data_IF_321003727978
#
_entry.id   IF_321003727978
#
_cell.length_a   1.000
_cell.length_b   1.000
_cell.length_c   1.000
_cell.angle_alpha   90.00
_cell.angle_beta   90.00
_cell.angle_gamma   90.00
#
_symmetry.space_group_name_H-M   'P 1'
#
loop_
_entity.id
_entity.type
_entity.pdbx_description
1 polymer ?
#
# COMPACT_ATOMS: atom_id res chain seq x y z
N UNK A 1 15.92 -5.03 -1.92
CA UNK A 1 15.44 -4.64 -0.40
C UNK A 1 15.63 -3.46 0.29
N UNK A 2 17.33 -4.10 0.57
CA UNK A 2 18.11 -3.09 1.27
C UNK A 2 18.30 -1.60 1.47
N UNK A 3 18.28 -1.27 0.73
CA UNK A 3 18.31 0.12 -0.52
C UNK A 3 16.74 0.91 0.14
N UNK A 4 15.65 -0.58 -0.29
CA UNK A 4 14.40 0.07 0.29
C UNK A 4 13.77 0.44 1.52
N UNK A 5 14.18 -0.13 2.85
CA UNK A 5 14.13 -0.44 3.46
C UNK A 5 15.33 1.05 4.02
N UNK A 6 16.34 1.08 3.86
CA UNK A 6 17.29 2.25 4.09
C UNK A 6 16.62 3.84 3.50
N UNK A 7 16.07 3.96 2.22
CA UNK A 7 16.04 4.94 1.87
C UNK A 7 14.45 5.10 1.67
N UNK A 8 13.71 3.98 2.16
CA UNK A 8 11.91 4.42 2.04
C UNK A 8 11.62 4.57 3.53
N UNK A 9 11.81 2.91 3.46
CA UNK A 9 10.59 2.46 5.30
C UNK A 9 10.77 3.08 6.27
N UNK A 10 12.65 3.42 6.33
CA UNK A 10 13.13 3.79 7.88
C UNK A 10 12.70 5.24 7.43
N UNK A 11 12.82 6.07 6.64
CA UNK A 11 12.67 7.69 6.58
C UNK A 11 11.17 7.55 6.85
N UNK A 12 10.18 6.98 6.69
CA UNK A 12 8.64 7.18 6.53
C UNK A 12 8.27 6.50 7.78
N UNK A 13 8.61 5.39 8.46
CA UNK A 13 8.47 5.00 10.37
C UNK A 13 9.19 6.08 10.98
N UNK A 14 10.42 6.63 10.55
CA UNK A 14 10.85 7.76 11.65
C UNK A 14 9.93 9.22 12.00
N UNK A 15 9.89 9.69 10.21
CA UNK A 15 8.40 10.51 10.36
C UNK A 15 7.44 10.48 10.96
N UNK A 16 6.53 8.92 10.58
CA UNK A 16 5.54 9.41 11.33
C UNK A 16 5.56 8.78 12.90
N UNK A 17 6.63 8.39 13.61
CA UNK A 17 7.32 8.17 15.00
C UNK A 17 7.12 9.44 15.62
N UNK A 18 7.97 10.29 14.61
CA UNK A 18 7.83 11.87 15.45
C UNK A 18 6.64 12.58 15.46
N UNK A 19 6.11 12.32 14.29
CA UNK A 19 4.47 12.68 13.97
C UNK A 19 3.95 12.36 15.19
N UNK A 20 3.87 11.05 15.75
CA UNK A 20 3.20 10.54 16.72
C UNK A 20 3.23 10.84 18.41
N UNK A 21 4.91 11.01 18.45
CA UNK A 21 5.18 11.57 19.71
C UNK A 21 4.76 13.14 19.99
N UNK A 22 4.72 13.93 18.42
CA UNK A 22 4.86 15.58 18.63
C UNK A 22 3.14 15.82 19.15
N UNK A 23 2.81 15.05 18.55
CA UNK A 23 0.65 15.25 18.44
C UNK A 23 0.09 14.56 19.31
N UNK A 24 1.19 13.49 20.24
CA UNK A 24 0.34 12.58 21.44
C UNK A 24 -0.24 11.54 21.19
N UNK A 25 0.02 10.82 19.95
CA UNK A 25 -1.14 9.85 19.09
C UNK A 25 -2.24 10.22 18.70
N UNK A 26 -2.26 11.23 18.22
CA UNK A 26 -3.64 11.71 17.71
C UNK A 26 -3.95 10.86 16.63
N UNK A 27 -5.49 10.86 17.10
CA UNK A 27 -6.43 9.55 16.32
C UNK A 27 -6.79 9.78 14.85
N UNK A 28 -6.14 11.01 14.35
CA UNK A 28 -6.39 10.93 12.87
C UNK A 28 -4.66 10.25 11.90
N UNK A 29 -3.84 9.73 12.43
CA UNK A 29 -2.80 8.64 12.47
C UNK A 29 -3.07 7.69 12.54
N UNK A 30 -4.49 7.10 12.76
CA UNK A 30 -5.00 5.80 12.43
C UNK A 30 -4.33 4.84 12.76
N UNK A 31 -3.32 4.69 13.92
CA UNK A 31 -2.84 3.30 14.73
C UNK A 31 -4.17 2.40 15.71
N UNK A 32 -5.09 3.68 15.70
CA UNK A 32 -5.90 2.29 16.55
C UNK A 32 -6.55 1.75 16.16
N UNK A 33 -7.67 0.49 16.68
CA UNK A 33 -7.72 -0.49 15.49
C UNK A 33 -9.06 -0.36 14.81
N UNK A 34 -9.45 1.10 15.28
CA UNK A 34 -10.74 1.71 14.79
C UNK A 34 -12.14 0.57 15.23
N UNK A 35 -13.11 0.60 14.32
CA UNK A 35 -13.70 0.00 14.44
C UNK A 35 -13.63 -1.83 14.01
N UNK A 36 -13.31 -2.80 14.39
CA UNK A 36 -12.52 -3.61 14.29
C UNK A 36 -13.37 -5.06 13.46
N UNK A 37 -14.88 -4.62 13.74
CA UNK A 37 -15.80 -5.13 12.81
C UNK A 37 -15.23 -4.87 11.01
N UNK A 38 -15.73 -3.13 11.14
CA UNK A 38 -15.61 -2.78 9.74
C UNK A 38 -14.42 -3.14 8.99
N UNK A 39 -13.01 -2.80 9.99
CA UNK A 39 -12.01 -2.85 9.33
C UNK A 39 -11.48 -4.35 8.94
N UNK A 40 -11.56 -5.03 9.61
CA UNK A 40 -11.69 -6.94 9.14
C UNK A 40 -12.75 -7.42 7.95
N UNK A 41 -13.90 -6.57 8.24
CA UNK A 41 -15.02 -7.05 7.25
C UNK A 41 -14.64 -6.05 5.51
N UNK A 42 -13.90 -5.04 5.71
CA UNK A 42 -13.40 -4.43 4.69
C UNK A 42 -12.09 -5.23 4.14
N UNK A 43 -11.02 -5.32 5.12
CA UNK A 43 -9.36 -6.36 4.65
C UNK A 43 -10.24 -7.60 3.89
N UNK A 44 -11.25 -8.58 4.75
CA UNK A 44 -11.74 -9.48 4.05
C UNK A 44 -12.15 -9.30 2.51
N UNK A 45 -12.91 -8.55 2.23
CA UNK A 45 -13.17 -8.17 0.67
C UNK A 45 -12.36 -7.74 -0.14
N UNK A 46 -11.56 -6.37 0.93
CA UNK A 46 -10.86 -5.82 -0.30
C UNK A 46 -9.63 -6.56 -0.57
N UNK A 47 -9.22 -7.26 0.46
CA UNK A 47 -7.79 -8.03 -0.03
C UNK A 47 -7.60 -8.99 -1.54
N UNK A 48 -8.78 -9.88 -0.98
CA UNK A 48 -8.63 -10.99 -2.47
C UNK A 48 -9.06 -9.78 -3.65
N UNK A 49 -10.28 -9.09 -3.98
CA UNK A 49 -9.97 -8.01 -4.95
C UNK A 49 -8.63 -7.56 -5.16
N UNK A 50 -7.85 -6.72 -4.27
CA UNK A 50 -6.92 -6.29 -4.72
C UNK A 50 -5.84 -6.77 -5.44
N UNK A 51 -5.61 -8.14 -4.58
CA UNK A 51 -4.57 -9.02 -4.97
C UNK A 51 -5.13 -10.08 -6.85
N UNK A 52 -6.20 -9.88 -6.74
CA UNK A 52 -6.64 -10.28 -8.09
C UNK A 52 -6.28 -9.33 -9.46
N UNK A 53 -7.20 -8.26 -8.82
CA UNK A 53 -6.52 -6.85 -9.78
C UNK A 53 -5.38 -6.54 -9.74
N UNK A 54 -4.45 -6.72 -8.96
CA UNK A 54 -2.68 -6.41 -8.87
C UNK A 54 -2.53 -7.55 -9.98
N UNK A 55 -2.89 -8.85 -10.00
CA UNK A 55 -2.51 -9.76 -10.64
C UNK A 55 -3.07 -9.87 -12.20
N UNK A 56 -4.30 -9.46 -12.11
CA UNK A 56 -4.74 -8.67 -13.63
C UNK A 56 -3.79 -7.22 -14.75
N UNK A 57 -3.67 -6.72 -13.37
CA UNK A 57 -2.52 -5.88 -14.15
C UNK A 57 -1.21 -5.84 -14.48
N UNK A 58 -0.41 -6.98 -13.73
CA UNK A 58 0.25 -7.56 -14.16
C UNK A 58 0.62 -8.14 -14.99
N UNK A 59 -0.29 -9.00 -15.12
CA UNK A 59 -0.21 -9.76 -16.59
C UNK A 59 -0.95 -8.85 -17.56
N UNK A 60 -1.77 -7.73 -17.75
CA UNK A 60 -1.67 -6.70 -18.89
C UNK A 60 -0.51 -6.02 -19.20
N UNK A 61 0.48 -5.52 -18.20
CA UNK A 61 1.41 -4.93 -18.66
C UNK A 61 2.05 -6.02 -18.59
N UNK A 62 2.46 -6.85 -18.70
CA UNK A 62 3.82 -7.77 -19.07
C UNK A 62 3.45 -8.74 -20.23
N UNK A 63 2.32 -8.05 -21.06
CA UNK A 63 2.29 -8.41 -22.74
C UNK A 63 2.98 -7.42 -23.86
N UNK A 64 3.67 -6.28 -22.80
CA UNK A 64 4.07 -4.94 -23.34
C UNK A 64 5.25 -4.75 -23.01
N UNK A 65 5.88 -5.61 -21.78
CA UNK A 65 7.25 -5.55 -21.27
C UNK A 65 7.43 -6.49 -20.09
N UNK A 66 9.05 -6.97 -19.95
CA UNK A 66 9.02 -7.96 -18.70
C UNK A 66 8.43 -7.24 -17.12
N UNK A 67 7.86 -8.32 -16.63
CA UNK A 67 7.56 -7.98 -15.09
C UNK A 67 8.79 -7.31 -14.16
N UNK A 68 8.17 -6.28 -13.52
CA UNK A 68 9.04 -5.93 -12.48
C UNK A 68 9.91 -6.63 -11.77
N UNK A 69 9.27 -7.79 -11.14
CA UNK A 69 10.27 -8.89 -10.18
C UNK A 69 9.14 -10.16 -10.60
N UNK A 70 9.64 -11.29 -10.52
CA UNK A 70 8.89 -12.88 -10.24
C UNK A 70 10.00 -13.49 -9.92
N UNK A 71 9.18 -13.90 -8.64
CA UNK A 71 9.85 -14.55 -7.17
C UNK A 71 10.81 -16.01 -7.96
N UNK A 72 11.85 -16.43 -7.32
CA UNK A 72 12.13 -17.21 -8.07
C UNK A 72 11.25 -18.75 -7.57
N UNK A 73 11.23 -19.42 -6.67
CA UNK A 73 10.53 -20.16 -6.51
C UNK A 73 9.30 -19.94 -4.87
N UNK A 74 8.64 -20.63 -4.70
CA UNK A 74 7.42 -20.31 -3.44
C UNK A 74 8.57 -19.74 -1.76
N UNK A 75 9.79 -20.54 -1.78
CA UNK A 75 10.25 -19.78 -0.91
C UNK A 75 11.16 -17.96 -1.00
N UNK A 76 11.10 -17.97 -2.00
CA UNK A 76 11.33 -16.51 -2.47
C UNK A 76 10.11 -15.30 -2.27
N UNK A 77 9.00 -16.36 -3.00
CA UNK A 77 7.60 -15.59 -2.67
C UNK A 77 6.98 -15.26 -1.17
N UNK A 78 7.42 -16.05 -0.54
CA UNK A 78 7.00 -15.95 0.70
C UNK A 78 8.03 -14.86 1.70
N UNK A 79 9.17 -14.99 1.34
CA UNK A 79 10.10 -14.27 1.80
C UNK A 79 9.55 -12.42 1.31
N UNK A 80 9.58 -12.48 0.39
CA UNK A 80 9.08 -11.34 -0.32
C UNK A 80 7.62 -10.54 0.37
N UNK A 81 6.86 -11.83 0.35
CA UNK A 81 5.24 -11.55 0.80
C UNK A 81 5.67 -11.12 2.37
N UNK A 82 6.98 -11.26 3.03
CA UNK A 82 6.83 -11.19 4.68
C UNK A 82 7.06 -9.60 4.64
N UNK A 83 8.02 -9.54 4.01
CA UNK A 83 8.65 -7.78 3.63
C UNK A 83 7.37 -6.85 2.90
N UNK A 84 6.94 -7.31 1.97
CA UNK A 84 5.08 -6.67 1.76
C UNK A 84 4.84 -6.38 3.10
N UNK A 85 4.98 -7.69 4.59
CA UNK A 85 3.69 -7.21 5.02
C UNK A 85 4.27 -6.16 6.04
N UNK A 86 5.28 -5.97 6.28
CA UNK A 86 6.02 -4.27 7.04
C UNK A 86 6.19 -3.31 5.89
N UNK A 87 6.61 -3.40 4.57
CA UNK A 87 6.23 -2.38 3.69
C UNK A 87 5.06 -1.72 3.77
N UNK A 88 3.90 -2.46 3.38
CA UNK A 88 2.09 -2.26 3.02
C UNK A 88 2.29 -0.86 4.29
N UNK A 89 2.28 -1.54 5.54
CA UNK A 89 1.77 -0.83 6.74
C UNK A 89 2.74 0.66 7.02
N UNK A 90 3.89 0.61 6.30
CA UNK A 90 4.62 1.81 6.76
C UNK A 90 4.20 3.13 5.63
N UNK A 91 3.72 2.07 4.16
CA UNK A 91 3.24 3.25 3.28
C UNK A 91 2.21 3.59 3.51
N UNK A 92 1.00 3.06 4.20
CA UNK A 92 -0.02 3.32 4.63
C UNK A 92 0.06 4.33 6.30
N UNK A 93 0.94 4.26 6.85
CA UNK A 93 1.22 5.04 8.15
C UNK A 93 1.26 6.16 7.38
N UNK A 94 2.30 6.31 6.65
CA UNK A 94 2.65 7.34 5.99
C UNK A 94 2.05 8.33 5.12
N UNK A 95 1.55 7.30 4.46
CA UNK A 95 0.53 8.31 3.09
C UNK A 95 -0.95 9.09 3.82
N UNK A 96 -1.29 7.64 4.07
CA UNK A 96 -2.72 7.41 4.75
C UNK A 96 -2.49 8.49 6.48
N UNK A 97 -2.19 7.84 7.89
CA UNK A 97 -1.95 8.03 8.68
C UNK A 97 -1.35 9.38 8.68
N UNK A 98 -0.29 9.91 8.45
CA UNK A 98 0.75 11.31 8.39
C UNK A 98 0.13 12.03 7.66
N UNK A 99 0.17 12.20 6.19
CA UNK A 99 0.27 13.03 5.17
C UNK A 99 -1.47 13.18 4.98
N UNK A 100 -2.59 12.54 4.73
CA UNK A 100 -3.96 12.17 4.27
C UNK A 100 -4.45 12.65 5.54
N UNK A 101 -4.28 12.12 6.60
CA UNK A 101 -4.91 12.26 8.21
C UNK A 101 -4.33 13.58 8.44
N UNK A 102 -3.31 14.28 8.70
CA UNK A 102 -2.52 15.41 9.05
C UNK A 102 -3.53 16.69 8.47
N UNK A 103 -3.26 16.64 7.23
CA UNK A 103 -3.68 17.52 6.44
C UNK A 103 -5.38 17.74 6.32
N UNK A 104 -6.08 16.58 6.17
CA UNK A 104 -7.55 17.00 6.65
C UNK A 104 -7.42 16.84 8.06
N UNK A 105 -7.27 16.82 8.85
CA UNK A 105 -6.85 17.63 10.56
C UNK A 105 -7.09 18.57 10.38
N UNK A 106 -6.06 19.20 9.49
CA UNK A 106 -6.00 20.54 9.30
C UNK A 106 -6.52 21.57 8.55
N UNK A 107 -7.52 20.90 7.85
CA UNK A 107 -9.05 21.84 7.80
C UNK A 107 -9.92 20.86 6.29
N UNK A 108 -8.69 19.82 5.67
CA UNK A 108 -9.58 19.46 4.14
C UNK A 108 -9.05 18.44 4.02
N UNK A 109 -9.80 17.42 4.69
CA UNK A 109 -9.67 15.88 3.94
C UNK A 109 -10.05 15.86 2.38
N UNK A 110 -10.63 16.13 1.28
CA UNK A 110 -10.49 16.09 0.24
C UNK A 110 -9.09 16.38 -0.05
N UNK A 111 -8.60 17.43 0.50
CA UNK A 111 -6.91 18.21 -0.13
C UNK A 111 -6.20 16.91 0.18
N UNK A 112 -6.29 16.34 1.94
CA UNK A 112 -5.49 15.55 2.46
C UNK A 112 -5.12 14.17 1.06
N UNK A 113 -6.58 13.80 0.81
CA UNK A 113 -6.64 12.35 -0.03
C UNK A 113 -6.03 12.86 -1.58
N UNK A 114 -6.15 14.10 -2.30
CA UNK A 114 -5.51 14.19 -3.10
C UNK A 114 -4.11 14.10 -3.05
N UNK A 115 -3.55 14.72 -2.00
CA UNK A 115 -1.85 14.68 -1.96
C UNK A 115 -1.19 13.62 -1.31
N UNK A 116 -1.97 12.91 -0.94
CA UNK A 116 -1.09 11.74 -0.58
C UNK A 116 -1.78 10.98 -1.30
N UNK A 117 -3.07 10.91 -1.95
CA UNK A 117 -2.74 9.63 -3.22
C UNK A 117 -1.67 10.54 -4.10
N UNK A 118 -1.27 11.36 -4.99
CA UNK A 118 -0.92 11.79 -6.08
C UNK A 118 1.16 11.84 -5.33
N UNK A 119 1.27 11.96 -4.25
CA UNK A 119 2.29 11.78 -3.40
C UNK A 119 2.88 10.11 -3.50
N UNK A 120 1.82 9.05 -3.28
CA UNK A 120 1.66 7.60 -2.97
C UNK A 120 2.09 6.73 -4.38
N UNK A 121 1.69 7.66 -5.35
CA UNK A 121 1.48 7.56 -6.78
C UNK A 121 3.15 7.95 -7.48
N UNK A 122 3.23 9.07 -7.26
CA UNK A 122 4.72 9.51 -8.00
C UNK A 122 5.73 9.31 -6.97
N UNK A 123 5.71 8.97 -5.77
CA UNK A 123 7.43 8.15 -4.68
C UNK A 123 7.48 6.89 -5.40
N UNK A 124 6.63 5.94 -6.37
CA UNK A 124 7.12 4.72 -6.96
C UNK A 124 8.08 5.24 -8.17
N UNK A 125 8.21 6.52 -8.50
CA UNK A 125 9.10 6.61 -9.44
C UNK A 125 10.74 6.79 -8.96
N UNK A 126 10.82 6.84 -7.40
CA UNK A 126 11.75 6.88 -6.82
C UNK A 126 12.75 5.75 -7.03
N UNK A 127 11.73 4.58 -7.26
CA UNK A 127 11.98 3.11 -7.36
C UNK A 127 12.74 2.38 -8.86
N UNK A 128 12.89 3.76 -9.68
CA UNK A 128 12.97 3.64 -11.67
C UNK A 128 12.07 2.56 -12.13
N UNK A 129 10.68 2.73 -11.45
CA UNK A 129 9.19 1.97 -12.30
C UNK A 129 9.36 3.09 -13.49
N UNK A 130 8.49 2.20 -14.34
CA UNK A 130 7.93 2.81 -15.82
C UNK A 130 6.92 3.88 -15.38
N UNK A 131 6.49 4.71 -15.96
CA UNK A 131 5.37 5.94 -15.75
C UNK A 131 4.23 4.93 -15.91
N UNK A 132 3.59 3.59 -16.62
CA UNK A 132 2.99 2.89 -16.88
C UNK A 132 2.59 2.07 -15.30
N UNK A 133 3.67 1.46 -14.83
CA UNK A 133 3.50 1.09 -13.19
C UNK A 133 3.25 1.63 -12.17
N UNK A 134 4.09 2.83 -12.40
CA UNK A 134 3.55 4.31 -11.59
C UNK A 134 1.83 4.59 -11.70
N UNK A 135 2.13 4.69 -12.67
CA UNK A 135 0.29 4.89 -12.70
C UNK A 135 -0.33 3.86 -12.06
N UNK A 136 -0.32 2.42 -12.72
CA UNK A 136 -0.93 1.33 -12.18
C UNK A 136 -1.32 1.51 -10.04
N UNK A 137 0.23 2.11 -9.88
CA UNK A 137 -0.52 2.12 -8.02
C UNK A 137 -1.36 3.07 -7.61
N UNK A 138 -2.04 3.96 -8.69
CA UNK A 138 -3.27 4.69 -8.52
C UNK A 138 -4.71 3.64 -8.55
N UNK A 139 -4.34 2.88 -8.86
CA UNK A 139 -5.59 1.58 -8.63
C UNK A 139 -4.95 1.13 -7.53
N UNK A 140 -4.29 0.88 -6.60
CA UNK A 140 -4.75 0.47 -5.18
C UNK A 140 -4.86 1.74 -3.99
N UNK A 141 -3.76 3.03 -5.16
CA UNK A 141 -3.92 3.98 -3.85
C UNK A 141 -4.82 5.16 -3.50
N UNK A 142 -5.73 4.98 -4.64
CA UNK A 142 -7.08 5.60 -4.88
C UNK A 142 -8.15 4.77 -3.65
N UNK A 143 -8.56 3.60 -3.97
CA UNK A 143 -8.80 2.65 -2.96
C UNK A 143 -8.82 3.06 -1.85
N UNK A 144 -7.53 2.82 -1.47
CA UNK A 144 -6.99 2.74 -0.26
C UNK A 144 -6.90 4.38 0.25
N UNK A 145 -6.91 5.45 -0.17
CA UNK A 145 -7.23 6.39 0.01
C UNK A 145 -9.18 7.02 0.43
N UNK A 146 -9.84 6.78 -0.53
CA UNK A 146 -11.29 6.64 -0.15
C UNK A 146 -11.47 5.65 1.32
N UNK A 147 -11.11 4.49 1.19
CA UNK A 147 -11.42 3.60 2.18
C UNK A 147 -11.03 3.99 3.79
N UNK A 148 -9.77 4.47 3.63
CA UNK A 148 -9.51 5.45 5.15
C UNK A 148 -9.99 6.73 5.30
N UNK A 149 -10.29 7.40 4.48
CA UNK A 149 -11.38 8.56 4.58
C UNK A 149 -12.76 8.08 5.01
N UNK A 150 -13.44 7.29 4.25
CA UNK A 150 -14.81 7.02 4.41
C UNK A 150 -15.58 5.45 5.04
N UNK A 151 -14.39 5.04 5.81
CA UNK A 151 -14.87 3.82 6.81
C UNK A 151 -15.29 4.34 7.94
N UNK A 152 -16.21 3.55 8.41
CA UNK A 152 -17.35 4.23 9.43
C UNK A 152 -16.40 4.30 10.86
N UNK A 153 -16.39 5.12 11.92
CA UNK A 153 -15.39 4.77 13.28
C UNK A 153 -14.10 5.93 13.33
N UNK A 154 -13.45 5.39 14.03
CA UNK A 154 -12.38 6.12 14.84
C UNK A 154 -11.33 5.93 13.33
N UNK A 155 -10.35 6.91 12.48
CA UNK A 155 -9.27 6.47 11.67
C UNK A 155 -8.63 5.47 12.21
N UNK A 156 -8.29 4.15 10.76
CA UNK A 156 -7.22 3.32 11.26
C UNK A 156 -6.49 2.86 10.10
N UNK A 157 -5.77 2.46 10.61
CA UNK A 157 -5.09 1.87 9.15
C UNK A 157 -4.94 0.29 9.20
N UNK A 158 -5.80 -0.46 9.97
CA UNK A 158 -5.68 -2.11 9.92
C UNK A 158 -6.56 -2.49 8.60
N UNK A 159 -7.28 -2.23 8.05
CA UNK A 159 -7.91 -3.00 6.90
C UNK A 159 -7.14 -2.50 5.59
N UNK A 160 -6.97 -0.92 5.53
CA UNK A 160 -6.03 -0.56 4.56
C UNK A 160 -4.48 -1.39 4.20
N UNK A 161 -4.32 -1.51 5.39
CA UNK A 161 -2.95 -2.02 5.39
C UNK A 161 -2.99 -3.68 4.92
N UNK A 162 -4.10 -4.06 5.47
CA UNK A 162 -3.97 -5.66 4.94
C UNK A 162 -4.73 -5.95 3.16
N UNK A 163 -4.86 -4.71 2.46
CA UNK A 163 -5.56 -4.76 1.50
C UNK A 163 -4.15 -4.34 0.38
N UNK A 164 -3.71 -3.22 1.00
CA UNK A 164 -2.39 -3.12 0.51
C UNK A 164 -1.00 -4.19 0.49
N UNK A 165 -1.06 -4.66 1.59
CA UNK A 165 -0.38 -6.33 1.30
C UNK A 165 -0.79 -7.06 0.58
N UNK A 166 -2.29 -7.51 0.64
CA UNK A 166 -2.55 -8.41 -0.68
C UNK A 166 -2.55 -7.97 -2.10
N UNK A 167 -2.89 -6.25 -2.71
CA UNK A 167 -2.40 -5.87 -3.65
C UNK A 167 -0.82 -5.90 -4.07
N UNK A 168 -0.05 -5.39 -3.36
CA UNK A 168 1.63 -5.85 -3.13
C UNK A 168 1.99 -7.01 -3.79
N UNK A 169 1.26 -8.12 -2.88
CA UNK A 169 1.71 -9.93 -3.07
C UNK A 169 1.20 -9.94 -4.44
N UNK A 170 0.12 -9.53 -4.84
CA UNK A 170 -0.50 -9.41 -6.29
C UNK A 170 0.06 -9.06 -7.54
N UNK A 171 1.20 -7.54 -7.11
CA UNK A 171 2.20 -7.22 -8.36
C UNK A 171 3.37 -7.34 -8.70
N UNK A 172 3.91 -7.78 -7.14
CA UNK A 172 5.50 -8.19 -7.34
C UNK A 172 5.74 -9.19 -6.45
N UNK A 173 5.02 -10.02 -6.00
CA UNK A 173 5.66 -11.64 -5.12
C UNK A 173 4.58 -12.71 -5.75
N UNK A 174 3.75 -13.18 -4.94
CA UNK A 174 3.16 -14.37 -5.43
C UNK A 174 2.05 -14.48 -6.03
N UNK A 175 1.37 -13.27 -6.86
CA UNK A 175 0.94 -13.30 -7.96
C UNK A 175 2.00 -13.58 -9.65
N UNK A 176 2.98 -12.62 -9.25
CA UNK A 176 4.00 -13.24 -10.88
C UNK A 176 4.27 -14.56 -10.44
N UNK A 177 4.46 -15.23 -9.79
CA UNK A 177 4.96 -16.39 -9.43
C UNK A 177 3.90 -17.54 -10.33
N UNK A 178 2.79 -16.58 -9.63
CA UNK A 178 1.38 -17.84 -10.02
C UNK A 178 1.31 -17.49 -11.83
N UNK A 179 1.06 -16.36 -12.40
CA UNK A 179 1.52 -16.20 -13.54
C UNK A 179 2.66 -16.88 -14.09
N UNK A 180 3.89 -17.31 -13.96
CA UNK A 180 4.27 -17.42 -14.39
C UNK A 180 4.39 -19.50 -14.52
N UNK A 181 4.04 -20.07 -13.18
CA UNK A 181 3.42 -21.21 -13.26
C UNK A 181 2.21 -21.74 -14.03
N UNK A 182 1.72 -20.65 -14.73
CA UNK A 182 0.59 -20.76 -15.39
C UNK A 182 1.40 -20.48 -16.80
N UNK A 183 2.26 -20.42 -16.96
CA UNK A 183 2.88 -19.84 -18.47
C UNK A 183 2.09 -19.18 -19.08
N UNK A 184 1.79 -17.93 -17.90
CA UNK A 184 1.10 -16.64 -19.07
C UNK A 184 2.18 -15.15 -18.90
N UNK A 185 3.83 -15.89 -17.70
CA UNK A 185 4.87 -14.93 -18.14
C UNK A 185 6.10 -15.47 -19.16
#
# INVERSE_FOLDING_TARGET
MWSDILLRLQPFGAAYAIAYRVTRGAAWLGLGAGDLVVQLGFAAIAAPLMFAAAVAVQLWLTRRRRALSVPADGRDAAFQSAFYAVNGPLEEAFFRGLVQGGIGAAGSTPIGFAVATLAYVLYHRLGRWTWADTLATGLVGVPLGIAYWLLPGPPSLLGVSIAHIAATCGFLGPGPLLLRKLNLL
#
